data_IF_747327962174
#
_entry.id   IF_747327962174
#
_cell.length_a   1.000
_cell.length_b   1.000
_cell.length_c   1.000
_cell.angle_alpha   90.00
_cell.angle_beta   90.00
_cell.angle_gamma   90.00
#
_symmetry.space_group_name_H-M   'P 1'
#
loop_
_entity.id
_entity.type
_entity.pdbx_description
1 polymer ?
#
# COMPACT_ATOMS: atom_id res chain seq x y z
N UNK A 1 -14.72 -5.43 -4.76
CA UNK A 1 -13.43 -5.49 -5.13
C UNK A 1 -12.50 -6.05 -3.59
N UNK A 2 -11.48 -7.12 -4.13
CA UNK A 2 -10.51 -7.74 -3.13
C UNK A 2 -9.45 -6.47 -2.54
N UNK A 3 -9.31 -6.28 -1.06
CA UNK A 3 -8.19 -4.80 -0.87
C UNK A 3 -6.82 -5.50 -1.62
N UNK A 4 -6.40 -7.07 -2.03
CA UNK A 4 -5.30 -7.40 -3.19
C UNK A 4 -5.92 -6.52 -4.32
N UNK A 5 -6.85 -6.49 -5.05
CA UNK A 5 -7.12 -5.73 -6.12
C UNK A 5 -6.31 -4.10 -6.01
N UNK A 6 -6.14 -3.89 -4.91
CA UNK A 6 -5.50 -2.30 -5.12
C UNK A 6 -3.85 -2.11 -5.30
N UNK A 7 -3.37 -3.68 -4.93
CA UNK A 7 -1.94 -3.63 -4.87
C UNK A 7 -0.79 -4.08 -6.78
N UNK A 8 -1.82 -3.61 -7.13
CA UNK A 8 -0.97 -4.22 -8.61
C UNK A 8 -0.81 -3.44 -9.50
N UNK A 9 0.24 -2.75 -9.66
CA UNK A 9 0.74 -1.79 -10.16
C UNK A 9 2.11 -1.02 -10.11
N UNK A 10 2.28 -0.55 -11.30
CA UNK A 10 4.50 -0.01 -11.50
C UNK A 10 5.01 -1.20 -10.70
N UNK A 11 5.46 -0.77 -9.70
CA UNK A 11 6.66 -1.22 -8.97
C UNK A 11 5.62 -2.04 -7.50
N UNK A 12 4.54 -2.39 -7.43
CA UNK A 12 3.98 -2.39 -6.26
C UNK A 12 3.39 -3.92 -7.10
N UNK A 13 3.71 -5.13 -6.55
CA UNK A 13 3.06 -6.38 -7.17
C UNK A 13 2.62 -7.26 -6.28
N UNK A 14 1.74 -7.44 -5.99
CA UNK A 14 0.71 -9.11 -5.76
C UNK A 14 1.88 -9.75 -5.74
N UNK A 15 2.02 -10.78 -5.16
CA UNK A 15 2.09 -12.57 -4.80
C UNK A 15 0.89 -13.41 -4.71
N UNK A 16 1.01 -14.43 -5.19
CA UNK A 16 0.00 -15.15 -5.29
C UNK A 16 -0.47 -15.69 -3.66
N UNK A 17 -0.28 -15.39 -2.85
CA UNK A 17 0.23 -15.75 -1.17
C UNK A 17 -0.74 -14.93 -0.08
N UNK A 18 -1.33 -13.61 -0.64
CA UNK A 18 -1.65 -12.33 0.13
C UNK A 18 -0.43 -11.77 0.45
N UNK A 19 0.52 -11.95 0.03
CA UNK A 19 1.62 -11.08 0.36
C UNK A 19 1.81 -10.24 -0.73
N UNK A 20 2.60 -8.90 -0.96
CA UNK A 20 2.79 -8.45 -2.12
C UNK A 20 4.29 -7.57 -1.96
N UNK A 21 5.16 -6.99 -3.04
CA UNK A 21 6.30 -6.22 -2.73
C UNK A 21 6.62 -5.19 -3.39
N UNK A 22 7.24 -4.55 -3.24
CA UNK A 22 7.56 -3.31 -3.62
C UNK A 22 8.73 -3.18 -3.63
N UNK A 23 8.99 -2.80 -5.22
CA UNK A 23 11.00 -2.25 -5.44
C UNK A 23 11.02 -1.23 -5.74
N UNK A 24 11.81 -0.59 -5.01
CA UNK A 24 12.89 0.40 -4.66
C UNK A 24 14.11 0.47 -4.69
N UNK A 25 15.12 1.37 -5.46
CA UNK A 25 16.64 0.81 -5.78
C UNK A 25 16.78 -0.48 -5.96
N UNK A 26 16.14 -1.20 -7.06
CA UNK A 26 16.58 -2.70 -6.92
C UNK A 26 16.42 -3.05 -5.89
N UNK A 27 16.08 -2.42 -4.65
CA UNK A 27 15.75 -4.00 -3.69
C UNK A 27 13.95 -3.55 -3.72
N UNK A 28 13.67 -5.64 -3.84
CA UNK A 28 12.76 -5.78 -3.39
C UNK A 28 11.78 -6.13 -1.87
N UNK A 29 11.37 -5.35 -1.76
CA UNK A 29 10.99 -5.30 0.00
C UNK A 29 9.19 -6.17 0.17
N UNK A 30 9.19 -7.01 0.89
CA UNK A 30 7.96 -7.84 0.76
C UNK A 30 7.25 -8.06 1.98
N UNK A 31 5.66 -7.66 2.15
CA UNK A 31 4.66 -7.49 2.79
C UNK A 31 4.06 -7.94 2.96
N UNK A 32 3.28 -8.36 4.16
CA UNK A 32 2.00 -9.47 4.73
C UNK A 32 1.05 -8.12 5.00
N UNK A 33 0.20 -8.55 4.32
CA UNK A 33 -1.15 -7.51 4.81
C UNK A 33 -2.02 -8.20 5.92
N UNK A 34 -2.78 -7.03 6.77
CA UNK A 34 -3.47 -7.16 7.89
C UNK A 34 -4.15 -6.22 7.24
N UNK A 35 -5.85 -6.33 7.88
CA UNK A 35 -6.75 -5.46 7.66
C UNK A 35 -7.63 -4.85 8.82
N UNK A 36 -7.70 -4.24 9.13
CA UNK A 36 -8.91 -3.74 10.74
C UNK A 36 -10.22 -3.19 9.79
N UNK A 37 -11.55 -3.81 9.63
CA UNK A 37 -12.66 -3.64 8.87
C UNK A 37 -13.52 -2.43 9.69
N UNK A 38 -13.56 -1.44 8.89
CA UNK A 38 -14.69 -0.58 9.44
C UNK A 38 -15.27 0.27 8.44
N UNK A 39 -15.70 1.55 8.44
CA UNK A 39 -15.89 2.46 8.05
C UNK A 39 -15.26 3.04 6.86
N UNK A 40 -13.86 3.01 7.47
CA UNK A 40 -12.77 3.24 6.80
C UNK A 40 -11.73 1.77 7.29
N UNK A 41 -11.36 1.35 6.61
CA UNK A 41 -10.63 0.45 6.68
C UNK A 41 -9.26 0.20 6.53
N UNK A 42 -8.56 0.42 7.91
CA UNK A 42 -6.96 -0.06 8.01
C UNK A 42 -6.35 -1.09 7.30
N UNK A 43 -5.32 -0.57 6.38
CA UNK A 43 -4.73 -1.72 5.53
C UNK A 43 -3.48 -1.46 6.15
N UNK A 44 -2.68 -2.21 7.29
CA UNK A 44 -1.37 -2.73 7.69
C UNK A 44 -0.46 -3.45 6.92
N UNK A 45 0.64 -2.86 6.79
CA UNK A 45 1.98 -3.57 5.71
C UNK A 45 2.92 -3.67 6.40
N UNK A 46 3.06 -4.74 6.59
CA UNK A 46 4.28 -5.26 7.72
C UNK A 46 5.62 -5.88 6.53
N UNK A 47 6.65 -5.52 6.89
CA UNK A 47 7.69 -5.95 5.73
C UNK A 47 7.52 -7.48 6.66
N UNK A 48 8.43 -8.53 5.78
CA UNK A 48 8.82 -9.61 6.15
C UNK A 48 10.11 -10.08 6.31
N UNK A 49 10.92 -8.97 5.52
CA UNK A 49 12.56 -9.29 5.36
C UNK A 49 13.26 -7.74 5.10
N UNK A 50 12.65 -6.66 5.84
CA UNK A 50 13.02 -5.31 5.90
C UNK A 50 12.57 -4.82 7.67
N UNK A 51 12.93 -4.13 8.07
CA UNK A 51 12.29 -3.39 8.82
C UNK A 51 11.59 -2.20 8.54
N UNK A 52 10.44 -2.05 7.76
CA UNK A 52 10.09 -1.62 6.58
C UNK A 52 8.15 -1.75 7.40
N UNK A 53 7.63 -0.88 7.51
CA UNK A 53 6.27 -1.13 7.47
C UNK A 53 5.07 0.60 6.99
N UNK A 54 4.20 -0.01 6.64
CA UNK A 54 2.96 1.25 5.85
C UNK A 54 1.70 0.81 6.86
N UNK A 55 0.76 2.16 6.59
CA UNK A 55 -0.68 1.96 7.06
C UNK A 55 -0.95 2.81 6.36
N UNK A 56 -2.38 2.53 5.86
CA UNK A 56 -3.17 3.03 4.82
C UNK A 56 -4.34 2.57 5.14
N UNK A 57 -5.12 4.22 4.92
CA UNK A 57 -6.27 4.42 5.34
C UNK A 57 -7.21 4.32 4.39
N UNK A 58 -8.56 3.84 3.97
CA UNK A 58 -8.99 3.72 2.93
C UNK A 58 -10.69 3.64 3.35
N UNK A 59 -11.28 4.88 2.54
CA UNK A 59 -12.73 4.77 2.60
C UNK A 59 -13.68 4.24 1.64
N UNK A 60 -13.96 2.84 2.34
CA UNK A 60 -14.91 2.36 1.39
C UNK A 60 -15.64 2.61 0.76
N UNK A 61 -16.71 3.94 1.51
CA UNK A 61 -18.06 4.68 0.41
C UNK A 61 -17.56 5.38 -0.51
N UNK A 62 -16.28 5.86 -0.09
CA UNK A 62 -16.00 6.73 -1.59
C UNK A 62 -14.80 6.21 -2.40
N UNK A 63 -14.50 4.76 -2.08
CA UNK A 63 -13.70 4.05 -2.66
C UNK A 63 -12.50 4.76 -2.97
N UNK A 64 -11.74 5.37 -1.89
CA UNK A 64 -10.42 6.34 -1.91
C UNK A 64 -9.84 6.07 -0.81
N UNK A 65 -8.09 6.62 -1.00
CA UNK A 65 -7.09 6.59 -0.01
C UNK A 65 -6.96 7.81 0.86
N UNK A 66 -7.25 7.76 1.74
CA UNK A 66 -7.50 9.20 2.99
C UNK A 66 -5.99 9.26 3.24
N UNK A 67 -5.22 8.47 4.03
CA UNK A 67 -4.19 8.71 4.39
C UNK A 67 -2.51 7.53 3.80
N UNK A 68 -1.84 7.75 3.50
CA UNK A 68 -0.70 6.60 3.34
C UNK A 68 0.68 6.76 4.66
N UNK A 69 1.00 6.14 5.43
CA UNK A 69 2.09 6.75 6.42
C UNK A 69 2.76 5.58 6.73
N UNK A 70 4.59 5.97 5.84
CA UNK A 70 5.14 4.57 6.28
C UNK A 70 6.48 4.73 7.36
N UNK A 71 6.93 4.29 8.02
CA UNK A 71 8.09 4.07 8.84
C UNK A 71 9.09 3.31 8.50
N UNK A 72 10.34 3.41 8.40
CA UNK A 72 11.49 2.51 8.18
C UNK A 72 12.23 2.16 7.36
N UNK A 73 12.86 0.92 6.90
CA UNK A 73 13.49 1.00 5.77
C UNK A 73 12.84 1.93 4.64
N UNK A 74 13.72 2.85 4.08
CA UNK A 74 12.79 3.58 2.84
C UNK A 74 11.98 4.11 2.54
N UNK A 75 11.50 4.04 3.65
CA UNK A 75 9.39 4.61 3.87
C UNK A 75 9.12 5.53 2.88
N UNK A 76 10.17 6.85 2.47
CA UNK A 76 10.02 7.95 2.05
C UNK A 76 9.71 7.27 0.35
N UNK A 77 10.58 6.11 -0.10
CA UNK A 77 10.60 5.92 -1.36
C UNK A 77 9.40 4.74 -1.24
N UNK A 78 8.81 4.14 -0.34
CA UNK A 78 8.02 2.91 -0.15
C UNK A 78 6.67 3.66 -0.49
N UNK A 79 6.63 4.95 0.58
CA UNK A 79 5.55 5.94 0.42
C UNK A 79 5.08 5.85 -1.25
N UNK A 80 5.85 6.94 -1.85
CA UNK A 80 5.96 7.57 -3.20
C UNK A 80 5.76 6.47 -4.26
N UNK A 81 6.17 5.26 -3.97
CA UNK A 81 5.72 3.52 -4.76
C UNK A 81 4.29 3.59 -4.49
N UNK A 82 3.92 3.64 -3.25
CA UNK A 82 2.31 3.31 -3.24
C UNK A 82 1.61 4.01 -3.64
N UNK A 83 2.02 5.77 -3.40
CA UNK A 83 0.99 6.72 -3.64
C UNK A 83 1.07 6.80 -5.56
N UNK A 84 1.90 6.27 -5.95
CA UNK A 84 2.16 6.44 -7.16
C UNK A 84 1.11 5.21 -8.13
N UNK A 85 0.80 4.56 -7.24
CA UNK A 85 0.65 3.02 -7.23
C UNK A 85 -1.24 3.32 -7.48
N UNK A 86 -1.48 4.21 -6.55
CA UNK A 86 -2.58 4.47 -5.87
C UNK A 86 -3.48 5.87 -6.93
N UNK A 87 -2.89 6.62 -7.41
CA UNK A 87 -3.04 7.32 -8.30
C UNK A 87 -3.54 6.83 -9.63
N UNK A 88 -2.41 5.92 -10.18
CA UNK A 88 -2.59 5.47 -11.27
C UNK A 88 -4.23 4.99 -11.65
N UNK A 89 -4.59 4.16 -10.21
CA UNK A 89 -5.96 3.36 -10.13
C UNK A 89 -7.33 4.57 -9.60
N UNK A 90 -6.56 5.75 -9.91
CA UNK A 90 -7.18 6.51 -9.44
C UNK A 90 -8.35 6.75 -8.24
N UNK A 91 -7.10 5.70 -7.24
CA UNK A 91 -8.01 5.92 -5.86
C UNK A 91 -7.10 6.98 -4.74
N UNK A 92 -6.47 7.82 -4.91
CA UNK A 92 -6.53 9.07 -4.32
C UNK A 92 -7.79 10.27 -4.43
N UNK A 93 -8.10 10.77 -3.27
CA UNK A 93 -8.29 12.19 -3.28
C UNK A 93 -7.97 13.04 -4.21
N UNK A 94 -8.52 13.30 -5.54
CA UNK A 94 -7.96 14.76 -5.83
C UNK A 94 -7.34 15.63 -5.10
N UNK A 95 -5.97 16.04 -4.61
CA UNK A 95 -5.58 17.34 -4.41
C UNK A 95 -6.25 18.23 -4.62
N UNK A 96 -7.77 18.94 -3.92
CA UNK A 96 -7.88 20.27 -3.96
C UNK A 96 -6.74 21.26 -4.99
#
# INVERSE_FOLDING_TARGET
MKVEDLFNCGNVKCMKTGEFCIEVDNVRIVYSINYEFGPIIEINLKSTNFKSNCKILFDVRKEKIIDISCYGFKDNKVKLALEGCFKEKNLLYKSI
#
